data_IF_612201852903
#
_entry.id   IF_612201852903
#
_cell.length_a   1.000
_cell.length_b   1.000
_cell.length_c   1.000
_cell.angle_alpha   90.00
_cell.angle_beta   90.00
_cell.angle_gamma   90.00
#
_symmetry.space_group_name_H-M   'P 1'
#
loop_
_entity.id
_entity.type
_entity.pdbx_description
1 polymer ?
#
# COMPACT_ATOMS: atom_id res chain seq x y z
N UNK A 1 13.77 -17.95 46.02
CA UNK A 1 14.40 -18.05 44.28
C UNK A 1 13.59 -19.24 44.08
N UNK A 2 12.39 -19.56 43.98
CA UNK A 2 12.00 -20.55 42.78
C UNK A 2 12.06 -20.97 41.22
N UNK A 3 13.18 -21.64 41.19
CA UNK A 3 13.91 -21.87 40.18
C UNK A 3 12.79 -22.93 39.09
N UNK A 4 11.97 -22.03 38.07
CA UNK A 4 11.54 -22.52 37.02
C UNK A 4 11.90 -24.11 36.39
N UNK A 5 11.52 -24.88 36.72
CA UNK A 5 12.02 -26.04 35.85
C UNK A 5 11.59 -26.04 34.25
N UNK A 6 12.24 -26.73 33.16
CA UNK A 6 12.23 -26.88 31.80
C UNK A 6 10.57 -27.38 31.88
N UNK A 7 10.60 -28.11 32.06
CA UNK A 7 8.62 -28.94 32.46
C UNK A 7 8.13 -27.64 32.85
N UNK A 8 7.99 -26.89 33.47
CA UNK A 8 7.41 -25.86 34.04
C UNK A 8 6.76 -25.06 32.72
N UNK A 9 8.44 -24.26 32.42
CA UNK A 9 8.17 -23.24 31.23
C UNK A 9 7.54 -23.78 29.88
N UNK A 10 7.85 -25.36 29.82
CA UNK A 10 6.99 -25.64 28.40
C UNK A 10 5.74 -25.39 28.62
N UNK A 11 5.19 -25.90 29.97
CA UNK A 11 3.81 -25.60 30.53
C UNK A 11 3.00 -24.92 30.16
N UNK A 12 3.90 -23.83 30.31
CA UNK A 12 3.81 -22.34 30.71
C UNK A 12 3.51 -22.04 28.94
N UNK A 13 4.46 -22.64 27.82
CA UNK A 13 4.66 -22.15 26.93
C UNK A 13 3.00 -22.70 25.92
N UNK A 14 2.91 -23.61 26.08
CA UNK A 14 1.46 -24.61 25.56
C UNK A 14 0.21 -23.72 26.38
N UNK A 15 0.09 -23.39 27.50
CA UNK A 15 -0.75 -22.81 27.61
C UNK A 15 -1.08 -21.39 27.46
N UNK A 16 -0.16 -20.94 27.12
CA UNK A 16 -0.11 -19.44 26.47
C UNK A 16 -0.76 -19.86 25.04
N UNK A 17 -0.16 -20.45 24.29
CA UNK A 17 -0.74 -21.05 22.69
C UNK A 17 -2.15 -21.23 22.78
N UNK A 18 -2.57 -21.83 23.70
CA UNK A 18 -3.85 -22.44 24.26
C UNK A 18 -5.02 -21.48 24.29
N UNK A 19 -4.19 -20.08 25.06
CA UNK A 19 -5.01 -19.16 25.62
C UNK A 19 -5.58 -17.99 24.26
N UNK A 20 -4.23 -17.68 23.83
CA UNK A 20 -4.23 -17.58 22.00
C UNK A 20 -5.19 -17.54 20.90
N UNK A 21 -5.34 -18.83 20.91
CA UNK A 21 -5.97 -19.60 20.00
C UNK A 21 -7.23 -19.84 20.05
N UNK A 22 -7.32 -19.54 21.87
CA UNK A 22 -8.96 -19.52 22.22
C UNK A 22 -9.87 -18.21 22.03
N UNK A 23 -8.44 -17.43 22.22
CA UNK A 23 -9.06 -15.96 21.97
C UNK A 23 -9.33 -15.50 20.38
N UNK A 24 -8.55 -16.22 19.44
CA UNK A 24 -8.95 -15.73 18.14
C UNK A 24 -10.16 -16.91 17.87
N UNK A 25 -10.26 -18.09 18.32
CA UNK A 25 -11.81 -18.76 18.02
C UNK A 25 -13.18 -17.90 18.30
N UNK A 26 -13.13 -17.23 19.65
CA UNK A 26 -13.81 -16.48 20.39
C UNK A 26 -14.55 -15.05 19.50
N UNK A 27 -13.07 -14.44 19.30
CA UNK A 27 -13.63 -13.66 18.25
C UNK A 27 -14.03 -14.02 16.48
N UNK A 28 -13.73 -15.27 16.53
CA UNK A 28 -14.62 -15.46 15.35
C UNK A 28 -16.00 -15.98 15.43
N UNK A 29 -16.16 -16.99 16.47
CA UNK A 29 -17.34 -17.15 17.16
C UNK A 29 -18.64 -15.94 17.23
N UNK A 30 -17.95 -14.78 18.17
CA UNK A 30 -18.92 -13.40 17.97
C UNK A 30 -18.83 -13.15 16.93
N UNK A 31 -17.78 -13.08 15.79
CA UNK A 31 -18.17 -12.48 14.20
C UNK A 31 -18.81 -13.04 13.45
N UNK A 32 -19.76 -14.01 13.64
CA UNK A 32 -20.56 -14.90 12.55
C UNK A 32 -21.89 -15.07 13.94
N UNK A 33 -22.07 -14.58 15.12
CA UNK A 33 -23.13 -14.58 16.12
C UNK A 33 -23.41 -15.67 17.19
N UNK A 34 -22.29 -16.42 16.79
CA UNK A 34 -22.71 -17.98 17.86
C UNK A 34 -22.36 -17.72 19.40
N UNK A 35 -22.03 -16.23 19.82
CA UNK A 35 -21.51 -16.31 21.06
C UNK A 35 -22.49 -14.41 21.50
N UNK A 36 -23.14 -14.99 22.72
CA UNK A 36 -23.85 -13.41 23.15
C UNK A 36 -22.93 -12.38 23.66
N UNK A 37 -23.27 -11.28 23.52
CA UNK A 37 -22.23 -10.36 23.80
C UNK A 37 -22.05 -10.36 25.46
N UNK A 38 -22.67 -10.26 25.94
CA UNK A 38 -22.03 -10.67 27.32
C UNK A 38 -21.00 -11.58 28.10
N UNK A 39 -21.50 -12.76 27.11
CA UNK A 39 -20.78 -14.00 27.27
C UNK A 39 -19.14 -14.17 26.48
N UNK A 40 -19.35 -13.20 25.14
CA UNK A 40 -17.86 -13.06 24.56
C UNK A 40 -17.16 -11.90 25.58
N UNK A 41 -17.85 -11.45 26.10
CA UNK A 41 -17.07 -9.90 27.43
C UNK A 41 -16.37 -10.77 28.12
N UNK A 42 -17.21 -11.45 29.24
CA UNK A 42 -16.96 -12.30 30.15
C UNK A 42 -15.88 -13.11 29.55
N UNK A 43 -15.93 -14.10 28.57
CA UNK A 43 -14.81 -14.84 28.08
C UNK A 43 -13.48 -13.92 28.18
N UNK A 44 -13.66 -13.05 27.16
CA UNK A 44 -12.20 -12.37 26.13
C UNK A 44 -11.24 -11.95 28.05
N UNK A 45 -11.97 -11.15 28.84
CA UNK A 45 -11.35 -10.20 30.10
C UNK A 45 -10.91 -11.77 30.82
N UNK A 46 -11.69 -12.80 30.78
CA UNK A 46 -10.58 -13.87 31.49
C UNK A 46 -9.41 -14.19 30.94
N UNK A 47 -9.65 -14.67 29.82
CA UNK A 47 -8.59 -15.33 28.41
C UNK A 47 -7.36 -14.08 28.39
N UNK A 48 -8.15 -13.05 28.47
CA UNK A 48 -6.92 -11.93 28.39
C UNK A 48 -5.95 -11.84 29.65
N UNK A 49 -6.63 -11.61 30.78
CA UNK A 49 -6.02 -11.74 31.96
C UNK A 49 -5.25 -12.93 32.79
N UNK A 50 -5.60 -14.10 32.26
CA UNK A 50 -4.83 -15.20 32.14
C UNK A 50 -3.42 -15.33 31.47
N UNK A 51 -3.78 -14.82 30.20
CA UNK A 51 -2.64 -14.96 29.30
C UNK A 51 -1.56 -14.06 29.73
N UNK A 52 -1.97 -13.00 30.49
CA UNK A 52 -0.88 -11.74 31.09
C UNK A 52 -0.36 -12.14 32.23
N UNK A 53 -0.79 -12.71 32.64
CA UNK A 53 0.00 -13.80 34.02
C UNK A 53 1.19 -14.26 33.61
N UNK A 54 0.72 -15.40 32.23
CA UNK A 54 1.79 -16.52 32.28
C UNK A 54 2.51 -15.83 31.28
N UNK A 55 2.59 -14.82 30.35
CA UNK A 55 3.43 -14.11 29.82
C UNK A 55 4.37 -13.19 30.70
N UNK A 56 3.62 -13.07 32.03
CA UNK A 56 4.59 -11.89 32.86
C UNK A 56 5.53 -13.12 33.74
N UNK A 57 5.08 -14.56 33.66
CA UNK A 57 5.87 -15.74 34.31
C UNK A 57 6.97 -16.05 33.98
N UNK A 58 6.91 -15.99 32.46
CA UNK A 58 7.63 -16.46 31.36
C UNK A 58 8.49 -15.19 31.28
N UNK A 59 8.52 -14.35 30.73
CA UNK A 59 9.44 -13.28 31.04
C UNK A 59 10.43 -12.89 32.52
N UNK A 60 9.92 -13.27 33.31
CA UNK A 60 10.36 -13.00 34.87
C UNK A 60 11.70 -14.31 34.71
N UNK A 61 11.23 -15.83 34.01
CA UNK A 61 12.38 -16.87 34.03
C UNK A 61 13.05 -16.17 32.88
N UNK A 62 12.92 -15.75 31.76
CA UNK A 62 14.14 -15.23 30.98
C UNK A 62 14.82 -14.34 31.28
N UNK A 63 14.33 -13.12 32.24
CA UNK A 63 15.08 -12.16 33.08
C UNK A 63 16.51 -12.73 33.77
N UNK A 64 15.84 -13.61 34.40
CA UNK A 64 16.97 -14.57 35.49
C UNK A 64 18.05 -15.17 34.77
N UNK A 65 17.42 -15.91 33.73
CA UNK A 65 19.01 -16.39 33.00
C UNK A 65 19.71 -15.17 32.71
N UNK A 66 19.77 -14.03 32.15
CA UNK A 66 20.56 -12.82 31.32
C UNK A 66 21.47 -12.70 33.23
N UNK A 67 21.28 -12.83 34.15
CA UNK A 67 22.26 -12.73 35.35
C UNK A 67 23.38 -13.28 35.49
N UNK A 68 24.32 -14.05 34.84
CA UNK A 68 25.17 -15.16 35.21
C UNK A 68 26.14 -14.72 33.75
N UNK A 69 27.05 -13.73 34.63
CA UNK A 69 28.79 -13.53 34.19
C UNK A 69 28.49 -12.93 32.84
N UNK A 70 28.26 -11.30 33.14
CA UNK A 70 28.85 -10.51 32.14
C UNK A 70 30.99 -10.40 32.35
N UNK A 71 31.42 -11.47 31.51
CA UNK A 71 32.80 -11.00 31.38
C UNK A 71 33.44 -9.84 30.43
N UNK A 72 34.28 -9.00 30.96
CA UNK A 72 34.68 -7.82 30.44
C UNK A 72 34.96 -7.65 29.18
N UNK A 73 34.72 -9.16 28.53
CA UNK A 73 35.25 -9.33 26.89
C UNK A 73 33.66 -8.41 26.22
N UNK A 74 32.38 -8.32 26.82
CA UNK A 74 31.04 -8.12 26.21
C UNK A 74 31.15 -6.81 26.43
N UNK A 75 31.71 -6.28 27.28
CA UNK A 75 31.48 -5.30 27.90
C UNK A 75 32.61 -3.76 26.86
N UNK A 76 33.54 -4.53 26.51
CA UNK A 76 34.53 -3.74 25.46
C UNK A 76 33.84 -3.71 24.13
N UNK A 77 33.60 -4.61 23.72
CA UNK A 77 32.08 -5.11 22.46
C UNK A 77 31.39 -3.97 22.13
N UNK A 78 30.21 -4.19 23.43
CA UNK A 78 29.70 -2.71 23.40
C UNK A 78 29.76 -1.65 23.58
N UNK A 79 30.82 -0.57 23.95
CA UNK A 79 31.57 0.14 24.31
C UNK A 79 32.23 1.14 22.62
N UNK A 80 32.41 -0.38 21.96
CA UNK A 80 32.85 -0.07 20.31
C UNK A 80 31.59 -0.27 19.55
N UNK A 81 30.80 -0.87 19.60
CA UNK A 81 29.37 -0.55 19.04
C UNK A 81 28.59 0.68 19.22
N UNK A 82 28.55 0.83 20.69
CA UNK A 82 28.54 2.76 21.09
C UNK A 82 28.94 3.87 20.59
N UNK A 83 30.52 3.88 20.69
CA UNK A 83 31.02 4.55 19.92
C UNK A 83 31.49 4.83 18.52
N UNK A 84 31.05 3.32 17.45
CA UNK A 84 30.89 3.78 16.18
C UNK A 84 29.62 4.17 15.86
N UNK A 85 28.02 3.87 17.00
CA UNK A 85 27.17 4.53 17.07
C UNK A 85 26.73 5.88 16.84
N UNK A 86 27.96 6.55 17.86
CA UNK A 86 27.64 7.97 17.90
C UNK A 86 28.49 8.64 17.08
N UNK A 87 30.03 8.02 16.22
CA UNK A 87 30.58 8.35 14.97
C UNK A 87 29.64 8.72 13.99
N UNK A 88 29.27 7.43 13.61
CA UNK A 88 28.15 7.37 12.46
C UNK A 88 27.04 8.44 12.55
N UNK A 89 26.40 8.33 13.52
CA UNK A 89 25.45 9.19 14.14
C UNK A 89 26.08 11.18 14.12
N UNK A 90 27.09 11.44 14.48
CA UNK A 90 27.92 12.60 14.52
C UNK A 90 27.79 12.50 12.56
N UNK A 91 28.20 11.73 12.38
CA UNK A 91 28.90 12.01 10.42
C UNK A 91 27.65 12.19 9.83
N UNK A 92 26.44 11.96 9.62
CA UNK A 92 25.36 11.77 9.48
C UNK A 92 24.65 13.02 10.11
N UNK A 93 24.66 13.09 11.26
CA UNK A 93 24.28 14.69 11.64
C UNK A 93 24.64 16.20 11.02
N UNK A 94 25.75 15.81 10.82
CA UNK A 94 26.98 16.63 10.34
C UNK A 94 26.76 17.09 8.55
N UNK A 95 26.28 15.97 7.70
CA UNK A 95 25.73 16.18 6.33
C UNK A 95 24.79 16.03 6.02
N UNK A 96 23.71 16.30 7.10
CA UNK A 96 22.59 16.37 7.10
C UNK A 96 22.64 18.29 6.97
N UNK A 97 22.16 19.04 6.55
CA UNK A 97 22.07 20.15 6.10
C UNK A 97 21.47 20.66 7.26
N UNK A 98 21.79 22.07 7.89
CA UNK A 98 20.64 22.78 8.97
C UNK A 98 19.19 23.11 8.77
N UNK A 99 18.81 22.00 9.95
CA UNK A 99 16.63 21.93 9.66
C UNK A 99 16.70 23.59 9.93
N UNK A 100 16.15 24.01 8.93
CA UNK A 100 15.24 25.43 9.43
C UNK A 100 14.05 24.79 10.85
N UNK A 101 13.89 26.09 11.77
CA UNK A 101 12.50 26.06 12.86
C UNK A 101 11.70 25.91 11.98
N UNK A 102 10.96 24.72 11.98
CA UNK A 102 9.21 24.29 11.55
C UNK A 102 9.24 22.97 11.03
N UNK A 103 10.41 22.14 10.74
CA UNK A 103 10.40 21.29 10.07
C UNK A 103 10.29 19.80 10.94
N UNK A 104 9.01 18.99 10.58
CA UNK A 104 8.46 18.04 11.49
C UNK A 104 9.88 17.20 11.59
N UNK A 105 9.94 16.13 13.29
CA UNK A 105 10.82 15.49 13.42
C UNK A 105 10.51 13.88 12.77
N UNK A 106 10.03 13.59 11.90
CA UNK A 106 9.76 12.30 11.79
C UNK A 106 9.92 12.62 10.21
N UNK A 107 10.70 12.25 8.96
CA UNK A 107 10.56 12.32 7.70
C UNK A 107 9.62 12.97 6.76
N UNK A 108 9.45 13.43 7.19
CA UNK A 108 8.24 14.28 6.78
C UNK A 108 8.35 15.02 5.50
N UNK A 109 7.65 14.39 4.24
CA UNK A 109 7.97 15.06 3.41
C UNK A 109 7.71 16.56 3.11
N UNK A 110 8.44 17.96 2.72
CA UNK A 110 7.79 19.17 2.84
C UNK A 110 6.41 19.42 2.52
N UNK A 111 5.52 19.88 2.82
CA UNK A 111 4.02 20.22 2.68
C UNK A 111 4.08 20.46 0.90
N UNK A 112 3.11 19.91 -0.15
CA UNK A 112 3.57 20.70 -1.15
C UNK A 112 4.81 19.68 -2.22
N UNK A 113 5.51 19.12 -1.38
CA UNK A 113 6.51 18.56 -2.18
C UNK A 113 6.11 17.70 -3.26
N UNK A 114 6.80 17.34 -4.46
CA UNK A 114 6.12 15.98 -5.50
C UNK A 114 5.57 14.69 -4.32
N UNK A 115 6.64 14.67 -3.99
CA UNK A 115 6.45 12.80 -3.02
C UNK A 115 5.29 12.96 -2.19
N UNK A 116 5.11 14.06 -1.13
CA UNK A 116 3.91 14.53 -0.37
C UNK A 116 2.20 14.61 -1.26
N UNK A 117 2.58 15.36 -2.48
CA UNK A 117 1.26 15.57 -3.01
C UNK A 117 0.83 14.24 -3.85
N UNK A 118 1.67 12.97 -4.31
CA UNK A 118 1.54 11.89 -4.68
C UNK A 118 1.18 11.24 -3.52
N UNK A 119 1.77 11.20 -2.62
CA UNK A 119 1.42 9.91 -1.31
C UNK A 119 -0.52 10.73 -0.91
N UNK A 120 -0.49 11.78 -1.00
CA UNK A 120 -1.98 12.42 -0.84
C UNK A 120 -3.10 11.78 -1.83
N UNK A 121 -2.67 12.12 -3.00
CA UNK A 121 -3.39 11.75 -4.19
C UNK A 121 -3.81 10.17 -4.25
N UNK A 122 -2.43 9.18 -3.75
CA UNK A 122 -2.92 7.90 -3.23
C UNK A 122 -3.67 7.40 -2.46
N UNK A 123 -3.98 8.19 -1.46
CA UNK A 123 -4.06 7.87 -0.28
C UNK A 123 -6.11 8.41 -0.36
N UNK A 124 -6.15 9.16 -1.32
CA UNK A 124 -7.78 9.57 -1.47
C UNK A 124 -8.26 8.51 -2.69
N UNK A 125 -7.57 8.26 -2.85
CA UNK A 125 -7.80 7.03 -4.68
C UNK A 125 -9.21 7.46 -5.46
N UNK A 126 -10.05 6.88 -5.11
CA UNK A 126 -11.20 7.51 -6.16
C UNK A 126 -12.82 7.83 -5.07
N UNK A 127 -12.54 8.34 -3.94
CA UNK A 127 -13.20 8.98 -3.32
C UNK A 127 -13.46 10.61 -3.38
N UNK A 128 -12.77 10.99 -3.82
CA UNK A 128 -12.59 12.76 -3.79
C UNK A 128 -12.15 12.84 -5.59
N UNK A 129 -12.64 12.81 -6.42
CA UNK A 129 -11.62 12.85 -7.72
C UNK A 129 -11.70 14.41 -8.04
N UNK A 130 -12.55 15.76 -7.63
CA UNK A 130 -11.83 16.53 -7.72
C UNK A 130 -10.72 17.02 -7.25
N UNK A 131 -10.82 16.66 -5.50
CA UNK A 131 -9.35 16.88 -4.64
C UNK A 131 -7.95 16.39 -5.64
N UNK A 132 -8.17 14.78 -5.86
CA UNK A 132 -6.94 13.96 -6.27
C UNK A 132 -6.33 14.74 -7.68
N UNK A 133 -7.56 15.32 -8.06
CA UNK A 133 -7.24 15.93 -9.58
C UNK A 133 -6.20 17.13 -9.41
N UNK A 134 -7.31 18.22 -8.40
CA UNK A 134 -6.22 19.33 -7.92
C UNK A 134 -4.74 18.96 -7.46
N UNK A 135 -4.51 17.83 -6.89
CA UNK A 135 -3.18 16.91 -6.33
C UNK A 135 -2.54 17.14 -7.60
N UNK A 136 -2.46 15.99 -8.26
CA UNK A 136 -1.93 15.92 -9.35
C UNK A 136 -1.69 16.80 -10.60
N UNK A 137 -2.55 18.09 -10.36
CA UNK A 137 -2.59 18.94 -10.97
C UNK A 137 -1.21 20.08 -11.13
N UNK A 138 -1.03 19.67 -9.09
CA UNK A 138 0.28 20.43 -8.68
C UNK A 138 1.32 19.59 -8.93
N UNK A 139 1.12 18.47 -8.74
CA UNK A 139 3.00 17.68 -8.93
C UNK A 139 2.78 17.86 -10.46
N UNK A 140 2.10 17.71 -11.74
CA UNK A 140 2.46 18.08 -12.77
C UNK A 140 3.31 19.67 -13.10
N UNK A 141 2.23 21.14 -12.57
CA UNK A 141 3.18 22.36 -12.27
C UNK A 141 4.26 22.07 -11.80
N UNK A 142 4.77 21.37 -10.97
CA UNK A 142 6.46 21.12 -10.45
C UNK A 142 7.08 20.40 -11.56
N UNK A 143 6.58 19.08 -12.14
CA UNK A 143 6.88 17.64 -12.37
C UNK A 143 6.28 17.61 -13.89
N UNK A 144 6.35 18.41 -15.17
CA UNK A 144 5.43 18.25 -16.31
C UNK A 144 5.53 17.11 -16.70
N UNK A 145 6.89 16.15 -16.31
CA UNK A 145 6.93 14.93 -17.66
C UNK A 145 6.69 13.79 -15.97
N UNK A 146 5.88 14.34 -15.23
CA UNK A 146 5.96 13.04 -13.82
C UNK A 146 4.66 11.80 -14.43
N UNK A 147 5.41 10.97 -14.88
CA UNK A 147 4.62 9.77 -15.36
C UNK A 147 3.57 9.41 -14.53
N UNK A 148 3.22 8.98 -13.08
CA UNK A 148 2.18 9.12 -12.25
C UNK A 148 1.31 9.94 -12.23
N UNK A 149 1.57 11.01 -12.11
CA UNK A 149 0.75 12.31 -12.19
C UNK A 149 0.23 12.44 -14.07
N UNK A 150 1.03 12.34 -14.68
CA UNK A 150 0.60 12.52 -16.35
C UNK A 150 -0.65 11.29 -16.62
N UNK A 151 -0.99 9.91 -16.16
CA UNK A 151 -1.10 8.96 -16.02
C UNK A 151 -2.31 8.97 -15.07
N UNK A 152 -2.09 9.11 -13.73
CA UNK A 152 -3.18 9.71 -12.61
C UNK A 152 -4.46 10.90 -13.50
N UNK A 153 -3.86 11.61 -13.37
CA UNK A 153 -4.44 12.81 -13.86
C UNK A 153 -5.21 12.59 -15.07
N UNK A 154 -4.62 11.79 -15.97
CA UNK A 154 -5.07 11.45 -17.44
C UNK A 154 -6.60 10.67 -17.16
N UNK A 155 -6.66 9.45 -16.23
CA UNK A 155 -7.29 8.77 -15.40
C UNK A 155 -8.65 9.11 -15.47
N UNK A 156 -8.12 10.23 -13.92
CA UNK A 156 -9.29 10.53 -13.40
C UNK A 156 -9.90 11.97 -14.18
N UNK A 157 -9.53 12.02 -15.09
CA UNK A 157 -10.39 13.11 -16.22
C UNK A 157 -10.99 12.74 -16.96
N UNK A 158 -10.40 11.07 -17.66
CA UNK A 158 -11.54 9.79 -18.45
C UNK A 158 -12.28 10.26 -17.37
N UNK A 159 -12.51 9.60 -16.18
CA UNK A 159 -13.73 9.14 -15.73
C UNK A 159 -14.26 10.27 -15.23
N UNK A 160 -13.98 11.76 -14.85
CA UNK A 160 -15.09 13.13 -14.57
C UNK A 160 -15.64 13.27 -16.11
N UNK A 161 -15.46 12.34 -16.89
CA UNK A 161 -15.85 12.92 -18.36
C UNK A 161 -17.71 12.23 -18.17
N UNK A 162 -17.89 11.17 -17.58
CA UNK A 162 -19.17 10.55 -16.98
C UNK A 162 -20.00 11.18 -16.33
N UNK A 163 -19.40 12.66 -15.49
CA UNK A 163 -20.16 13.03 -14.35
C UNK A 163 -20.45 14.24 -14.99
N UNK A 164 -19.95 14.48 -16.30
CA UNK A 164 -20.51 15.77 -17.15
C UNK A 164 -22.45 15.98 -17.57
N UNK A 165 -22.51 16.90 -17.74
CA UNK A 165 -23.74 17.14 -17.90
C UNK A 165 -24.03 17.69 -19.32
N UNK A 166 -23.34 18.37 -19.35
CA UNK A 166 -22.86 19.13 -21.18
C UNK A 166 -22.26 18.05 -21.96
N UNK A 167 -22.62 17.35 -23.17
CA UNK A 167 -22.00 16.66 -24.02
C UNK A 167 -20.97 17.34 -24.29
N UNK A 168 -20.53 18.37 -24.97
CA UNK A 168 -19.47 18.61 -25.56
C UNK A 168 -18.61 18.73 -24.61
N UNK A 169 -18.58 19.27 -23.32
CA UNK A 169 -17.75 19.38 -22.24
C UNK A 169 -17.58 18.04 -21.66
N UNK A 170 -18.19 16.56 -21.97
CA UNK A 170 -17.60 15.36 -21.43
C UNK A 170 -16.72 15.07 -22.65
N UNK A 171 -17.21 15.23 -23.74
CA UNK A 171 -16.13 14.53 -24.98
C UNK A 171 -14.87 15.36 -24.69
N UNK A 172 -14.78 16.75 -24.30
CA UNK A 172 -13.68 17.51 -24.55
C UNK A 172 -13.00 16.89 -22.89
N UNK A 173 -13.54 16.92 -21.67
CA UNK A 173 -12.85 15.93 -20.97
C UNK A 173 -11.92 14.93 -20.91
N UNK A 174 -13.01 13.97 -22.23
CA UNK A 174 -12.45 12.57 -22.23
C UNK A 174 -11.35 12.55 -23.20
N UNK A 175 -11.26 13.89 -24.27
CA UNK A 175 -10.20 13.82 -25.39
C UNK A 175 -8.56 14.42 -24.36
N UNK A 176 -8.96 15.30 -23.35
CA UNK A 176 -7.57 15.67 -22.52
C UNK A 176 -7.24 14.68 -22.00
N UNK A 177 -8.24 13.99 -21.18
CA UNK A 177 -7.80 12.72 -20.25
C UNK A 177 -7.27 11.71 -21.18
N UNK A 178 -7.31 11.51 -22.47
CA UNK A 178 -6.89 10.40 -23.10
C UNK A 178 -5.24 11.14 -23.71
N UNK A 179 -5.14 12.53 -24.02
CA UNK A 179 -3.86 12.96 -24.47
C UNK A 179 -2.86 12.90 -23.50
N UNK A 180 -3.17 13.26 -22.10
CA UNK A 180 -2.28 12.74 -20.92
C UNK A 180 -1.91 11.30 -21.05
N UNK A 181 -2.68 10.08 -20.98
CA UNK A 181 -2.56 8.84 -20.95
C UNK A 181 -1.67 8.57 -22.10
N UNK A 182 -2.19 9.63 -22.99
CA UNK A 182 -0.90 9.14 -24.22
C UNK A 182 0.03 9.53 -23.93
N UNK A 183 0.15 10.76 -23.21
CA UNK A 183 1.45 11.55 -22.94
C UNK A 183 2.39 10.61 -22.23
N UNK A 184 1.86 10.39 -21.16
CA UNK A 184 2.55 9.01 -20.32
C UNK A 184 2.56 7.54 -20.76
N UNK A 185 2.12 7.26 -21.74
CA UNK A 185 2.82 5.80 -22.54
C UNK A 185 4.39 6.29 -23.26
N UNK A 186 3.78 7.90 -24.14
CA UNK A 186 5.06 7.85 -24.78
C UNK A 186 6.49 8.46 -23.89
N UNK A 187 6.23 8.98 -22.63
CA UNK A 187 7.35 9.30 -21.36
C UNK A 187 8.15 7.97 -21.11
N UNK A 188 7.10 7.20 -20.95
CA UNK A 188 7.29 5.67 -20.19
C UNK A 188 6.75 4.58 -20.85
N UNK A 189 7.17 3.82 -21.89
CA UNK A 189 6.56 2.99 -22.42
C UNK A 189 6.75 1.46 -22.05
N UNK A 190 7.31 1.46 -20.47
CA UNK A 190 7.25 0.35 -19.90
C UNK A 190 6.43 0.25 -18.32
N UNK A 191 5.47 2.03 -18.62
CA UNK A 191 4.57 1.72 -16.95
C UNK A 191 3.40 1.69 -17.64
N UNK A 192 3.16 0.84 -16.85
CA UNK A 192 2.03 -0.96 -16.97
C UNK A 192 0.71 0.21 -17.28
N UNK A 193 -0.02 0.93 -15.98
CA UNK A 193 -0.80 1.61 -15.84
C UNK A 193 -1.21 2.76 -16.52
N UNK A 194 -0.09 3.27 -17.47
CA UNK A 194 -0.47 4.51 -18.58
C UNK A 194 -1.13 3.51 -19.53
N UNK A 195 -0.72 2.45 -20.00
CA UNK A 195 -1.13 1.24 -21.20
C UNK A 195 -2.78 1.22 -20.58
N UNK A 196 -2.67 0.44 -19.50
CA UNK A 196 -4.01 -0.25 -19.03
C UNK A 196 -5.17 0.69 -19.03
N UNK A 197 -4.92 1.99 -18.31
CA UNK A 197 -5.95 3.43 -18.59
C UNK A 197 -6.07 3.75 -19.87
N UNK A 198 -5.13 3.99 -20.81
CA UNK A 198 -5.60 4.07 -22.71
C UNK A 198 -6.25 2.78 -22.61
N UNK A 199 -5.74 1.67 -22.63
CA UNK A 199 -6.72 0.60 -23.26
C UNK A 199 -8.08 0.76 -22.89
N UNK A 200 -8.64 0.93 -21.31
CA UNK A 200 -10.02 0.76 -21.44
C UNK A 200 -10.76 2.09 -21.67
N UNK A 201 -10.38 3.23 -21.57
CA UNK A 201 -10.39 4.13 -22.61
C UNK A 201 -10.78 3.71 -23.58
N UNK A 202 -10.08 3.50 -24.54
CA UNK A 202 -10.28 3.23 -25.69
C UNK A 202 -11.10 2.27 -25.71
N UNK A 203 -11.61 1.40 -25.48
CA UNK A 203 -12.66 0.05 -25.31
C UNK A 203 -13.68 0.47 -24.52
N UNK A 204 -13.73 0.75 -23.49
CA UNK A 204 -15.17 1.81 -22.72
C UNK A 204 -15.97 2.77 -23.02
N UNK A 205 -14.73 3.49 -23.60
CA UNK A 205 -15.58 5.30 -23.42
C UNK A 205 -15.35 5.68 -24.45
N UNK A 206 -14.74 4.96 -25.82
CA UNK A 206 -14.74 5.54 -27.28
C UNK A 206 -15.43 4.37 -27.70
N UNK A 207 -15.40 3.05 -27.59
CA UNK A 207 -16.18 1.90 -27.90
C UNK A 207 -15.03 1.57 -29.90
N UNK A 208 -13.67 1.82 -29.05
CA UNK A 208 -12.46 1.53 -30.12
C UNK A 208 -11.65 0.36 -29.64
N UNK A 209 -12.51 -0.95 -30.04
CA UNK A 209 -11.52 -2.41 -29.73
C UNK A 209 -10.54 -2.39 -30.43
N UNK A 210 -10.06 -2.07 -31.57
CA UNK A 210 -8.84 -1.84 -32.04
C UNK A 210 -7.98 -1.08 -31.52
N UNK A 211 -8.44 -0.14 -31.01
CA UNK A 211 -7.48 0.87 -31.12
C UNK A 211 -6.86 0.59 -29.18
N UNK A 212 -7.84 -0.47 -28.92
CA UNK A 212 -7.55 -1.20 -27.09
C UNK A 212 -6.64 -1.92 -27.08
N UNK A 213 -6.57 -3.12 -28.27
CA UNK A 213 -6.05 -3.92 -28.29
C UNK A 213 -4.40 -3.96 -27.95
N UNK A 214 -3.47 -3.16 -28.76
CA UNK A 214 -2.12 -2.86 -28.54
C UNK A 214 -1.81 -1.85 -27.29
N UNK A 215 -2.60 -1.71 -26.34
CA UNK A 215 -2.60 -0.77 -25.67
C UNK A 215 -2.71 -1.87 -24.31
N UNK A 216 -3.36 -2.55 -24.32
CA UNK A 216 -3.51 -3.58 -23.44
C UNK A 216 -2.75 -4.49 -23.59
N UNK A 217 -2.32 -5.06 -24.81
CA UNK A 217 -0.87 -6.00 -24.79
C UNK A 217 0.18 -5.34 -23.91
N UNK A 218 0.73 -3.51 -24.27
CA UNK A 218 1.45 -3.32 -23.94
C UNK A 218 1.53 -3.24 -22.35
N UNK A 219 -0.10 -3.22 -21.80
CA UNK A 219 -0.23 -3.31 -20.27
C UNK A 219 -0.26 -4.14 -19.93
N UNK A 220 -0.41 -5.98 -20.12
CA UNK A 220 -0.03 -6.98 -20.06
C UNK A 220 1.88 -7.35 -19.91
N UNK A 221 2.40 -7.16 -20.88
CA UNK A 221 3.29 -6.74 -20.88
C UNK A 221 4.88 -6.57 -20.26
N UNK A 222 4.35 -5.44 -19.36
CA UNK A 222 4.84 -4.25 -18.15
C UNK A 222 4.58 -5.20 -16.97
N UNK A 223 4.24 -5.99 -16.92
CA UNK A 223 4.31 -6.94 -15.60
C UNK A 223 3.43 -6.15 -14.67
N UNK A 224 1.81 -6.08 -14.89
CA UNK A 224 1.71 -5.04 -13.75
C UNK A 224 0.45 -6.14 -12.52
N UNK A 225 0.76 -5.67 -11.27
CA UNK A 225 0.43 -6.58 -10.27
C UNK A 225 -0.81 -7.64 -10.74
N UNK A 226 -0.60 -8.75 -9.62
CA UNK A 226 -1.50 -10.08 -9.97
C UNK A 226 -2.97 -10.09 -10.79
N UNK A 227 -3.30 -9.23 -9.31
CA UNK A 227 -4.61 -8.27 -9.57
C UNK A 227 -5.69 -7.57 -10.58
N UNK A 228 -4.47 -6.52 -10.94
CA UNK A 228 -4.50 -6.23 -12.21
C UNK A 228 -4.25 -6.72 -13.13
N UNK A 229 -3.40 -7.63 -13.54
CA UNK A 229 -3.34 -8.43 -14.72
C UNK A 229 -4.03 -9.48 -15.07
N UNK A 230 -5.13 -10.03 -13.65
CA UNK A 230 -6.29 -11.16 -14.16
C UNK A 230 -7.72 -10.17 -14.50
N UNK A 231 -7.93 -9.14 -13.92
CA UNK A 231 -8.78 -8.05 -14.37
C UNK A 231 -8.56 -7.36 -15.48
N UNK A 232 -7.49 -7.57 -16.37
CA UNK A 232 -7.09 -7.25 -17.83
C UNK A 232 -7.43 -8.16 -18.71
N UNK A 233 -7.25 -9.48 -18.14
CA UNK A 233 -7.03 -10.52 -19.09
C UNK A 233 -8.53 -10.74 -19.34
N UNK A 234 -9.70 -10.71 -18.72
CA UNK A 234 -10.87 -10.51 -18.90
C UNK A 234 -11.17 -9.87 -19.47
N UNK A 235 -10.96 -8.81 -19.35
CA UNK A 235 -10.88 -7.42 -20.78
C UNK A 235 -10.68 -7.51 -22.14
N UNK A 236 -8.87 -8.24 -22.16
CA UNK A 236 -8.45 -8.32 -22.94
C UNK A 236 -9.32 -9.53 -24.45
N UNK A 237 -10.00 -10.47 -23.43
CA UNK A 237 -10.79 -11.62 -24.28
C UNK A 237 -11.83 -10.40 -24.69
N UNK A 238 -12.71 -9.39 -23.57
CA UNK A 238 -13.63 -9.14 -24.61
C UNK A 238 -13.23 -8.05 -25.69
N UNK A 239 -12.09 -7.54 -26.45
CA UNK A 239 -11.53 -6.69 -26.43
C UNK A 239 -10.94 -8.24 -28.19
N UNK A 240 -10.59 -8.49 -27.95
CA UNK A 240 -10.43 -9.59 -29.21
C UNK A 240 -11.74 -10.17 -29.91
N UNK A 241 -12.56 -10.75 -28.92
CA UNK A 241 -14.00 -10.92 -29.59
C UNK A 241 -14.53 -9.78 -30.37
N UNK A 242 -14.47 -8.67 -29.34
CA UNK A 242 -14.96 -7.36 -30.21
C UNK A 242 -14.03 -7.03 -32.10
N UNK A 243 -12.99 -6.82 -31.98
CA UNK A 243 -12.12 -7.04 -33.29
C UNK A 243 -12.64 -8.31 -33.87
N UNK A 244 -12.52 -9.07 -33.58
CA UNK A 244 -12.83 -10.73 -34.72
C UNK A 244 -14.35 -10.19 -34.90
N UNK A 245 -15.18 -9.74 -34.86
CA UNK A 245 -16.67 -9.37 -34.91
C UNK A 245 -16.77 -8.15 -36.24
N UNK A 246 -15.57 -6.82 -35.85
CA UNK A 246 -15.84 -6.08 -36.41
C UNK A 246 -14.72 -6.47 -37.42
N UNK A 247 -13.69 -7.96 -38.00
CA UNK A 247 -13.43 -7.89 -38.99
C UNK A 247 -14.22 -9.03 -39.98
N UNK A 248 -15.03 -9.60 -39.97
CA UNK A 248 -15.92 -10.80 -40.12
C UNK A 248 -17.01 -9.79 -40.94
N UNK A 249 -17.45 -8.80 -40.95
CA UNK A 249 -18.10 -7.88 -41.07
C UNK A 249 -18.13 -6.89 -42.36
N UNK A 250 -17.05 -7.34 -42.56
CA UNK A 250 -16.81 -6.41 -44.33
C UNK A 250 -16.41 -6.58 -45.26
N UNK A 251 -18.05 -7.03 -46.18
CA UNK A 251 -17.94 -7.86 -47.47
C UNK A 251 -17.15 -7.44 -48.21
#
# INVERSE_FOLDING_TARGET
MISVTPERRDQLQEEREFLLTSLADLEREFGVGDVAEDDYASLKDSYTARAAIIIRELSDVEQTKVRKRIGWRPIAWSTLVLLLAITSGVLVARNTGERSPGQVMTGGVEDGSVSSLLVQARSMGMGDIPAVLDLYSRVLAIEPDNIEALTYFGWFTVLSSTQEADSDAAVTRLQNGMVLLRQATIADPTYPDAHCFLGITFFRFIDDAVAAQPEMTSCLDSNPPAEVASMVQGLVTQINDAVSASTTTVP
#
